data_IF_401590694109
#
_entry.id   IF_401590694109
#
_cell.length_a   1.000
_cell.length_b   1.000
_cell.length_c   1.000
_cell.angle_alpha   90.00
_cell.angle_beta   90.00
_cell.angle_gamma   90.00
#
_symmetry.space_group_name_H-M   'P 1'
#
loop_
_entity.id
_entity.type
_entity.pdbx_description
1 polymer ?
#
# COMPACT_ATOMS: atom_id res chain seq x y z
N UNK A 1 -16.21 2.43 2.77
CA UNK A 1 -14.68 2.53 1.84
C UNK A 1 -14.62 2.82 0.24
N UNK A 2 -13.67 3.74 -0.36
CA UNK A 2 -13.20 3.29 -1.81
C UNK A 2 -12.59 2.49 -2.17
N UNK A 3 -12.75 1.57 -3.18
CA UNK A 3 -11.93 0.72 -3.88
C UNK A 3 -11.22 0.99 -4.97
N UNK A 4 -9.97 1.26 -5.11
CA UNK A 4 -8.84 1.59 -6.56
C UNK A 4 -8.02 -0.09 -6.69
N UNK A 5 -9.27 -0.46 -7.66
CA UNK A 5 -8.77 -1.80 -8.82
C UNK A 5 -7.24 -1.15 -9.88
N UNK A 6 -6.50 -1.92 -9.55
CA UNK A 6 -5.52 -1.85 -10.86
C UNK A 6 -4.66 -3.13 -11.05
N UNK A 7 -3.85 -3.16 -12.19
CA UNK A 7 -3.28 -4.03 -12.94
C UNK A 7 -1.56 -3.90 -13.33
N UNK A 8 -0.66 -4.44 -12.63
CA UNK A 8 0.66 -3.82 -12.54
C UNK A 8 1.29 -4.29 -14.02
N UNK A 9 0.31 -5.12 -14.62
CA UNK A 9 0.31 -5.60 -16.44
C UNK A 9 0.29 -4.61 -17.08
N UNK A 10 -0.23 -3.33 -16.99
CA UNK A 10 -0.85 -2.10 -17.88
C UNK A 10 0.72 -1.20 -17.43
N UNK A 11 1.40 -1.34 -16.71
CA UNK A 11 2.38 -0.41 -16.89
C UNK A 11 3.74 -1.32 -17.06
N UNK A 12 4.32 -0.65 -17.82
CA UNK A 12 6.14 -0.81 -17.75
C UNK A 12 7.11 -0.94 -16.67
N UNK A 13 6.95 -1.92 -16.28
CA UNK A 13 7.78 -2.43 -15.11
C UNK A 13 9.37 -2.68 -15.36
N UNK A 14 9.63 -3.02 -14.78
CA UNK A 14 11.34 -3.09 -14.31
C UNK A 14 11.32 -4.69 -14.31
N UNK A 15 10.48 -5.05 -13.60
CA UNK A 15 10.84 -6.14 -13.06
C UNK A 15 9.21 -6.62 -12.81
N UNK A 16 9.38 -8.71 -12.75
CA UNK A 16 8.34 -9.13 -12.83
C UNK A 16 7.94 -9.18 -11.89
N UNK A 17 6.23 -9.29 -11.58
CA UNK A 17 5.29 -9.39 -10.39
C UNK A 17 4.67 -10.83 -10.55
N UNK A 18 4.71 -11.70 -9.73
CA UNK A 18 3.86 -12.75 -9.52
C UNK A 18 2.11 -12.58 -9.59
N UNK A 19 1.95 -11.64 -9.16
CA UNK A 19 0.49 -10.94 -8.92
C UNK A 19 0.79 -9.60 -9.62
N UNK A 20 -0.32 -9.69 -10.26
CA UNK A 20 -0.52 -7.71 -11.16
C UNK A 20 -1.52 -7.09 -10.94
N UNK A 21 -2.91 -8.18 -10.72
CA UNK A 21 -4.06 -7.55 -10.28
C UNK A 21 -4.03 -7.41 -9.12
N UNK A 22 -4.62 -6.25 -8.30
CA UNK A 22 -4.99 -5.63 -6.90
C UNK A 22 -5.90 -4.43 -6.84
N UNK A 23 -6.40 -4.67 -5.83
CA UNK A 23 -7.78 -3.86 -5.20
C UNK A 23 -6.87 -3.19 -4.04
N UNK A 24 -6.83 -1.85 -4.02
CA UNK A 24 -6.39 -1.22 -2.77
C UNK A 24 -7.59 -0.07 -1.90
N UNK A 25 -8.06 -0.57 -0.80
CA UNK A 25 -8.55 0.58 -0.29
C UNK A 25 -8.44 1.87 0.56
N UNK A 26 -9.25 2.62 1.13
CA UNK A 26 -8.98 3.77 1.95
C UNK A 26 -9.29 3.53 3.74
N UNK A 27 -8.89 2.22 3.72
CA UNK A 27 -9.15 1.95 5.05
C UNK A 27 -8.21 2.51 5.76
N UNK A 28 -8.35 2.14 7.03
CA UNK A 28 -7.53 2.89 8.38
C UNK A 28 -7.02 4.60 8.49
N UNK A 29 -6.37 4.96 8.86
CA UNK A 29 -5.78 6.32 8.42
C UNK A 29 -4.38 6.42 8.31
N UNK A 30 -3.76 7.44 7.79
CA UNK A 30 -2.55 8.10 8.15
C UNK A 30 -2.07 8.67 8.42
N UNK A 31 -0.35 8.76 8.55
CA UNK A 31 0.24 9.57 9.13
C UNK A 31 0.63 10.54 7.81
N UNK A 32 0.27 11.52 7.56
CA UNK A 32 0.55 12.52 6.42
C UNK A 32 1.24 13.49 6.76
N UNK A 33 2.44 13.62 6.12
CA UNK A 33 3.67 14.54 6.49
C UNK A 33 2.99 15.99 5.78
N UNK A 34 3.28 17.34 6.77
CA UNK A 34 3.08 18.28 5.91
C UNK A 34 4.08 19.20 6.32
N UNK A 35 4.30 20.49 5.75
CA UNK A 35 5.46 21.63 5.88
C UNK A 35 4.35 22.64 5.99
N UNK A 36 4.20 22.98 7.07
CA UNK A 36 3.81 24.26 7.82
C UNK A 36 4.69 25.22 8.70
N UNK A 37 4.56 26.81 7.70
CA UNK A 37 5.10 27.55 8.55
C UNK A 37 7.30 27.31 8.62
N UNK A 38 7.35 26.04 7.68
CA UNK A 38 8.66 25.93 7.81
C UNK A 38 9.18 24.54 8.51
N UNK A 39 8.20 24.53 9.85
CA UNK A 39 8.57 23.10 10.29
C UNK A 39 7.33 21.67 9.91
N UNK A 40 8.25 20.68 9.83
CA UNK A 40 7.45 19.41 10.00
C UNK A 40 6.04 19.29 10.56
N UNK A 41 5.53 18.38 10.58
CA UNK A 41 4.45 17.92 11.45
C UNK A 41 3.59 16.86 10.62
N UNK A 42 2.94 16.36 11.31
CA UNK A 42 2.17 15.34 10.56
C UNK A 42 0.98 15.33 10.92
N UNK A 43 -0.31 14.85 10.63
CA UNK A 43 -1.64 14.64 10.29
C UNK A 43 -2.27 13.49 10.19
N UNK A 44 -3.00 12.56 11.04
CA UNK A 44 -3.39 11.49 11.26
C UNK A 44 -4.75 11.56 10.27
N UNK A 45 -4.81 11.78 9.07
CA UNK A 45 -6.19 11.57 7.78
C UNK A 45 -6.71 10.29 7.56
N UNK A 46 -7.88 10.66 7.98
CA UNK A 46 -9.12 9.50 7.54
C UNK A 46 -9.43 9.65 6.17
N UNK A 47 -8.37 8.63 5.11
CA UNK A 47 -8.78 8.94 3.69
C UNK A 47 -10.32 8.57 3.23
N UNK A 48 -10.44 7.47 3.87
CA UNK A 48 -12.55 7.69 3.46
C UNK A 48 -13.13 8.56 3.37
N UNK A 49 -13.13 9.74 4.79
CA UNK A 49 -14.05 11.21 4.90
C UNK A 49 -13.18 12.10 4.21
N UNK A 50 -12.32 12.04 3.67
CA UNK A 50 -11.17 12.77 2.89
C UNK A 50 -11.81 12.75 1.61
N UNK A 51 -11.88 11.75 1.08
CA UNK A 51 -12.60 11.00 -0.31
C UNK A 51 -14.16 12.09 0.20
N UNK A 52 -14.79 10.92 0.41
CA UNK A 52 -16.53 11.98 0.91
C UNK A 52 -16.06 13.29 1.04
N UNK A 53 -15.48 13.47 1.76
CA UNK A 53 -15.71 15.13 1.61
C UNK A 53 -15.43 16.03 0.43
N UNK A 54 -14.48 15.54 -0.15
CA UNK A 54 -13.90 16.07 -1.89
C UNK A 54 -15.03 16.03 -2.77
N UNK A 55 -15.53 14.63 -2.90
CA UNK A 55 -16.83 14.70 -3.68
C UNK A 55 -18.00 15.28 -3.41
N UNK A 56 -18.56 15.39 -2.17
CA UNK A 56 -19.46 16.21 -1.80
C UNK A 56 -19.45 17.63 -2.05
N UNK A 57 -18.50 18.22 -2.17
CA UNK A 57 -18.18 19.54 -2.21
C UNK A 57 -17.74 20.19 -3.66
N UNK A 58 -17.65 18.75 -4.06
CA UNK A 58 -17.83 19.23 -5.88
C UNK A 58 -19.12 18.73 -6.45
N UNK A 59 -20.07 18.57 -5.40
CA UNK A 59 -21.37 18.09 -5.80
C UNK A 59 -21.27 16.75 -7.36
N UNK A 60 -20.52 15.95 -6.39
CA UNK A 60 -20.28 14.31 -7.28
C UNK A 60 -21.11 13.12 -6.34
N UNK A 61 -22.28 12.73 -6.93
CA UNK A 61 -22.80 11.64 -6.60
C UNK A 61 -22.55 10.59 -6.64
N UNK A 62 -22.33 9.58 -5.66
CA UNK A 62 -21.94 8.11 -5.52
C UNK A 62 -22.71 7.19 -4.73
N UNK A 63 -22.74 5.94 -5.33
CA UNK A 63 -23.51 4.85 -4.59
C UNK A 63 -22.61 3.77 -4.35
N UNK A 64 -22.77 2.94 -3.78
CA UNK A 64 -22.74 1.45 -3.19
C UNK A 64 -22.26 0.43 -4.84
N UNK A 65 -21.04 0.51 -5.19
CA UNK A 65 -20.73 -0.25 -6.30
C UNK A 65 -20.55 0.21 -7.10
N UNK A 66 -20.92 1.70 -7.39
CA UNK A 66 -20.49 2.62 -8.51
C UNK A 66 -19.49 2.24 -9.09
N UNK A 67 -19.05 2.67 -9.89
CA UNK A 67 -17.42 2.77 -10.48
C UNK A 67 -17.69 4.41 -11.04
N UNK A 68 -16.66 5.15 -9.81
CA UNK A 68 -17.04 6.40 -10.18
C UNK A 68 -15.71 7.01 -11.07
N UNK A 69 -15.14 6.78 -11.61
CA UNK A 69 -13.89 6.75 -13.28
C UNK A 69 -15.08 6.87 -14.41
N UNK A 70 -16.12 6.08 -14.34
CA UNK A 70 -17.24 6.58 -15.80
C UNK A 70 -17.59 8.01 -15.47
N UNK A 71 -17.96 8.21 -13.97
CA UNK A 71 -18.51 9.73 -13.95
C UNK A 71 -17.39 10.43 -13.82
N UNK A 72 -16.01 10.53 -13.79
CA UNK A 72 -15.11 11.45 -14.12
C UNK A 72 -15.39 11.95 -15.57
N UNK A 73 -15.61 11.48 -16.55
CA UNK A 73 -15.58 11.32 -17.81
C UNK A 73 -16.67 12.77 -18.15
N UNK A 74 -17.35 12.60 -17.54
CA UNK A 74 -18.91 13.48 -17.62
C UNK A 74 -18.70 14.87 -17.04
N UNK A 75 -17.52 15.41 -16.52
CA UNK A 75 -17.48 16.45 -15.64
C UNK A 75 -17.01 17.36 -16.55
N UNK A 76 -18.31 18.52 -16.87
CA UNK A 76 -17.93 19.44 -17.82
C UNK A 76 -17.10 20.41 -16.99
N UNK A 77 -17.24 20.81 -15.83
CA UNK A 77 -16.58 21.77 -15.09
C UNK A 77 -15.22 21.68 -15.17
N UNK A 78 -14.13 22.22 -15.18
CA UNK A 78 -12.92 21.85 -15.36
C UNK A 78 -11.83 22.02 -14.27
N UNK A 79 -12.51 23.15 -13.11
CA UNK A 79 -12.24 23.58 -11.80
C UNK A 79 -12.77 22.18 -11.08
N UNK A 80 -14.27 21.65 -11.05
CA UNK A 80 -14.74 20.43 -10.39
C UNK A 80 -13.53 19.49 -10.46
N UNK A 81 -13.53 19.12 -12.00
CA UNK A 81 -13.10 18.12 -12.94
C UNK A 81 -11.56 17.79 -12.42
N UNK A 82 -11.10 18.50 -12.42
CA UNK A 82 -9.46 18.95 -11.75
C UNK A 82 -9.23 18.63 -10.33
N UNK A 83 -10.67 19.34 -9.69
CA UNK A 83 -10.32 19.25 -7.90
C UNK A 83 -10.73 17.75 -7.61
N UNK A 84 -11.58 16.70 -7.88
CA UNK A 84 -12.01 15.74 -7.34
C UNK A 84 -10.86 15.02 -8.15
N UNK A 85 -10.38 14.67 -9.48
CA UNK A 85 -9.19 13.72 -9.72
C UNK A 85 -8.30 13.94 -9.08
N UNK A 86 -7.50 15.51 -8.34
CA UNK A 86 -6.69 15.23 -7.39
C UNK A 86 -7.13 14.32 -6.25
N UNK A 87 -8.23 14.55 -5.72
CA UNK A 87 -9.19 14.30 -4.46
C UNK A 87 -8.47 12.70 -4.12
N UNK A 88 -9.38 12.15 -5.92
CA UNK A 88 -9.11 10.50 -6.04
C UNK A 88 -7.40 10.17 -5.78
N UNK A 89 -6.44 10.87 -7.06
CA UNK A 89 -4.93 10.82 -6.90
C UNK A 89 -4.35 10.69 -5.23
N UNK A 90 -4.80 11.41 -4.46
CA UNK A 90 -4.06 11.77 -3.14
C UNK A 90 -4.97 10.76 -2.24
N UNK A 91 -5.77 10.48 -2.73
CA UNK A 91 -6.72 9.01 -1.43
C UNK A 91 -5.84 8.06 -1.75
N UNK A 92 -5.64 7.48 -3.60
CA UNK A 92 -4.71 6.08 -3.69
C UNK A 92 -3.69 6.32 -3.46
N UNK A 93 -2.77 7.47 -3.84
CA UNK A 93 -1.72 7.83 -3.06
C UNK A 93 -1.46 7.26 -1.85
N UNK A 94 -2.24 8.17 -0.59
CA UNK A 94 -1.83 7.93 0.60
C UNK A 94 -2.54 6.35 1.46
N UNK A 95 -3.62 5.52 0.21
CA UNK A 95 -3.43 4.96 0.64
C UNK A 95 -2.58 3.85 0.50
N UNK A 96 -1.83 3.76 -0.37
CA UNK A 96 -0.46 2.97 -0.75
C UNK A 96 0.61 3.29 0.01
N UNK A 97 0.45 4.24 0.97
CA UNK A 97 1.44 4.95 2.12
C UNK A 97 1.47 3.68 3.16
N UNK A 98 2.10 2.34 3.16
CA UNK A 98 1.93 1.23 4.42
C UNK A 98 2.55 1.75 5.36
N UNK A 99 3.71 2.26 5.77
CA UNK A 99 4.00 2.80 6.74
C UNK A 99 3.67 4.28 7.06
N UNK A 100 3.81 4.00 8.56
CA UNK A 100 2.96 5.62 9.26
C UNK A 100 4.10 5.43 10.31
N UNK A 101 4.69 6.82 10.41
CA UNK A 101 5.54 7.17 11.54
C UNK A 101 5.86 8.11 11.63
N UNK A 102 5.89 9.07 13.02
CA UNK A 102 5.95 10.17 14.11
C UNK A 102 6.53 10.44 14.57
N UNK A 103 8.00 10.61 14.49
CA UNK A 103 9.19 11.01 16.10
C UNK A 103 8.63 11.54 16.77
N UNK A 104 7.87 12.49 16.75
CA UNK A 104 7.34 13.32 18.15
C UNK A 104 6.27 12.38 19.03
N UNK A 105 5.55 11.75 18.61
CA UNK A 105 4.59 10.65 19.42
C UNK A 105 5.03 9.22 19.77
N UNK A 106 6.26 8.63 18.46
CA UNK A 106 6.29 7.15 19.08
C UNK A 106 5.78 6.34 17.89
N UNK A 107 5.00 6.95 17.01
CA UNK A 107 4.08 6.13 16.62
C UNK A 107 5.02 5.35 15.11
N UNK A 108 4.84 3.73 14.94
CA UNK A 108 5.70 3.28 13.92
C UNK A 108 4.69 2.31 13.67
N UNK A 109 3.85 1.92 12.84
CA UNK A 109 3.45 1.32 12.06
C UNK A 109 3.02 1.11 10.83
N UNK A 110 2.78 -0.02 10.26
CA UNK A 110 2.57 -0.44 8.89
C UNK A 110 0.79 -0.97 8.80
N UNK A 111 0.56 -0.71 7.93
CA UNK A 111 -0.85 -0.84 7.42
C UNK A 111 -1.25 -0.86 6.26
N UNK A 112 -1.81 -2.35 5.59
CA UNK A 112 -1.78 -2.91 4.49
C UNK A 112 -3.47 -2.04 3.57
N UNK A 113 -3.13 -1.38 2.73
CA UNK A 113 -4.38 -1.02 1.57
C UNK A 113 -5.19 -2.36 1.08
N UNK A 114 -4.41 -3.62 1.17
CA UNK A 114 -4.51 -4.76 0.23
C UNK A 114 -5.23 -5.74 1.59
N UNK A 115 -6.48 -6.48 1.75
CA UNK A 115 -6.83 -7.59 2.12
C UNK A 115 -6.22 -9.05 1.64
N UNK A 116 -5.96 -9.77 3.07
CA UNK A 116 -5.82 -10.77 2.77
C UNK A 116 -6.96 -12.10 2.19
N UNK A 117 -6.74 -13.21 2.21
CA UNK A 117 -7.99 -14.24 1.60
C UNK A 117 -8.98 -14.34 2.61
N UNK A 118 -8.50 -13.88 3.55
CA UNK A 118 -9.95 -13.79 4.88
C UNK A 118 -10.66 -12.21 4.25
N UNK A 119 -10.15 -11.44 4.01
CA UNK A 119 -10.89 -10.25 4.18
C UNK A 119 -10.47 -9.13 5.08
N UNK A 120 -9.10 -9.75 5.47
CA UNK A 120 -8.98 -8.80 6.72
C UNK A 120 -7.61 -7.86 6.08
N UNK A 121 -7.26 -6.77 6.65
CA UNK A 121 -6.79 -5.66 6.46
C UNK A 121 -4.94 -6.33 7.16
N UNK A 122 -4.09 -6.12 6.60
CA UNK A 122 -2.82 -6.62 8.03
C UNK A 122 -2.50 -4.96 8.67
N UNK A 123 -2.50 -4.85 9.81
CA UNK A 123 -2.23 -3.34 10.65
C UNK A 123 -1.25 -4.16 12.09
N UNK A 124 -0.22 -3.58 11.49
CA UNK A 124 1.02 -3.96 12.70
C UNK A 124 0.56 -3.90 14.50
N UNK A 125 -0.11 -2.20 14.18
CA UNK A 125 -0.50 -1.73 15.69
C UNK A 125 -1.73 -2.81 16.45
N UNK A 126 -2.45 -3.54 15.07
CA UNK A 126 -3.30 -4.65 16.03
C UNK A 126 -2.15 -6.29 16.56
N UNK A 127 -2.75 -6.28 17.80
CA UNK A 127 -1.79 -7.63 18.34
C UNK A 127 -2.46 -8.88 17.45
N UNK A 128 -1.86 -8.92 16.81
CA UNK A 128 -1.11 -10.63 16.38
C UNK A 128 0.26 -10.91 16.46
N UNK A 129 0.30 -11.85 17.70
CA UNK A 129 2.04 -12.67 18.29
C UNK A 129 2.57 -13.12 17.14
N UNK A 130 2.14 -13.36 15.72
CA UNK A 130 2.40 -14.08 14.76
C UNK A 130 2.78 -13.21 13.67
N UNK A 131 2.66 -11.51 13.78
CA UNK A 131 2.86 -10.74 12.94
C UNK A 131 4.23 -10.06 12.94
N UNK A 132 4.51 -9.18 12.24
CA UNK A 132 5.29 -8.10 12.79
C UNK A 132 4.59 -6.79 13.67
N UNK A 133 5.19 -6.55 14.56
CA UNK A 133 4.44 -5.48 15.76
C UNK A 133 4.30 -4.20 15.08
N UNK A 134 5.71 -3.40 14.34
CA UNK A 134 5.72 -2.36 13.84
C UNK A 134 6.99 -2.71 12.46
N UNK A 135 7.41 -1.50 12.06
CA UNK A 135 7.70 -1.39 10.92
C UNK A 135 9.22 -1.51 10.94
N UNK A 136 9.70 -1.75 11.64
CA UNK A 136 11.40 -2.27 11.96
C UNK A 136 11.92 -3.70 12.23
N UNK A 137 10.58 -4.50 13.05
CA UNK A 137 10.03 -5.52 12.91
C UNK A 137 9.74 -6.21 11.69
N UNK A 138 8.90 -5.46 10.71
CA UNK A 138 8.63 -6.00 9.67
C UNK A 138 9.87 -6.10 9.04
N UNK A 139 10.51 -5.06 8.69
CA UNK A 139 11.98 -5.21 8.20
C UNK A 139 12.91 -6.36 8.49
N UNK A 140 13.55 -6.51 9.23
CA UNK A 140 13.86 -7.54 10.28
C UNK A 140 13.47 -8.97 9.85
N UNK A 141 11.84 -9.12 9.73
CA UNK A 141 11.19 -10.13 9.23
C UNK A 141 11.63 -10.85 8.27
N UNK A 142 11.80 -9.70 6.93
CA UNK A 142 11.84 -10.18 5.96
C UNK A 142 13.06 -10.02 5.01
N UNK A 143 13.91 -9.59 6.26
CA UNK A 143 15.39 -10.29 5.76
C UNK A 143 15.53 -11.70 6.23
N UNK A 144 15.19 -11.99 7.23
CA UNK A 144 14.99 -13.46 8.33
C UNK A 144 14.59 -14.64 7.14
N UNK A 145 13.68 -14.13 6.23
CA UNK A 145 13.19 -14.47 4.91
C UNK A 145 13.94 -14.58 4.01
N UNK A 146 14.65 -13.86 3.49
CA UNK A 146 15.73 -14.19 2.30
C UNK A 146 16.28 -14.63 3.23
N UNK A 147 17.27 -14.94 3.75
CA UNK A 147 18.40 -15.94 4.64
C UNK A 147 17.56 -17.03 4.49
N UNK A 148 15.93 -17.80 4.81
CA UNK A 148 15.40 -18.79 4.41
C UNK A 148 15.56 -18.93 3.14
N UNK A 149 15.59 -18.45 2.04
CA UNK A 149 15.62 -17.99 0.76
C UNK A 149 17.15 -18.79 0.15
N UNK A 150 17.47 -18.13 1.11
CA UNK A 150 18.99 -19.04 0.64
C UNK A 150 19.87 -20.18 0.91
N UNK A 151 19.46 -20.29 2.27
CA UNK A 151 19.02 -21.52 3.18
C UNK A 151 19.14 -22.59 2.21
N UNK A 152 17.75 -22.70 2.06
CA UNK A 152 17.04 -23.47 0.91
C UNK A 152 17.58 -23.74 -0.51
N UNK A 153 18.11 -22.37 -0.95
CA UNK A 153 19.24 -22.67 -2.38
C UNK A 153 20.66 -24.02 -1.68
N UNK A 154 20.58 -23.68 -0.58
CA UNK A 154 21.80 -24.38 -0.05
C UNK A 154 21.83 -25.63 -0.01
N UNK A 155 20.46 -26.26 0.88
CA UNK A 155 20.24 -27.40 1.16
C UNK A 155 20.22 -27.90 -0.09
N UNK A 156 19.52 -27.37 -1.06
CA UNK A 156 19.16 -28.48 -2.55
C UNK A 156 20.53 -28.36 -3.14
N UNK A 157 21.32 -27.86 -2.92
CA UNK A 157 22.80 -27.62 -3.65
C UNK A 157 23.99 -28.64 -3.26
N UNK A 158 24.87 -29.29 -4.42
CA UNK A 158 25.65 -30.30 -3.66
C UNK A 158 26.75 -29.69 -3.22
N UNK A 159 27.89 -30.24 -2.30
CA UNK A 159 29.12 -29.73 -1.74
C UNK A 159 30.22 -28.94 -2.75
N UNK A 160 30.17 -29.39 -3.91
CA UNK A 160 31.00 -28.28 -5.07
C UNK A 160 30.43 -27.34 -5.71
N UNK A 161 28.90 -27.37 -5.43
CA UNK A 161 28.46 -26.19 -6.32
C UNK A 161 28.65 -24.66 -5.52
N UNK A 162 28.90 -23.79 -6.72
CA UNK A 162 28.77 -22.23 -6.51
C UNK A 162 27.71 -21.68 -6.05
N UNK A 163 27.12 -21.72 -4.98
CA UNK A 163 25.73 -20.74 -4.57
C UNK A 163 25.79 -19.35 -4.70
N UNK A 164 24.95 -19.01 -5.46
CA UNK A 164 24.66 -17.22 -6.10
C UNK A 164 23.84 -16.99 -4.46
N UNK A 165 24.21 -16.27 -4.01
CA UNK A 165 23.39 -15.36 -2.47
C UNK A 165 22.46 -14.71 -3.06
N UNK A 166 22.54 -13.70 -4.22
CA UNK A 166 21.94 -12.65 -4.53
C UNK A 166 20.62 -12.99 -4.69
N UNK A 167 19.56 -12.25 -3.93
CA UNK A 167 17.88 -12.66 -4.33
C UNK A 167 17.24 -11.26 -5.34
N UNK A 168 17.21 -11.84 -6.57
CA UNK A 168 16.73 -10.45 -7.43
C UNK A 168 15.11 -10.18 -6.78
N UNK A 169 15.22 -8.83 -6.75
CA UNK A 169 13.36 -8.23 -6.43
C UNK A 169 12.10 -9.35 -7.35
N UNK A 170 12.61 -9.83 -8.38
CA UNK A 170 11.14 -10.39 -8.86
C UNK A 170 11.30 -12.20 -8.29
N UNK A 171 12.76 -12.97 -7.81
CA UNK A 171 12.56 -13.73 -7.34
C UNK A 171 11.76 -13.49 -5.62
N UNK A 172 11.81 -12.60 -4.88
CA UNK A 172 11.97 -11.78 -3.98
C UNK A 172 10.55 -11.62 -3.65
N UNK A 173 9.88 -11.16 -4.64
CA UNK A 173 8.40 -10.57 -4.76
C UNK A 173 7.75 -12.71 -4.91
N UNK A 174 8.23 -13.55 -5.91
CA UNK A 174 8.03 -14.35 -5.95
C UNK A 174 7.41 -15.45 -4.42
N UNK A 175 8.52 -15.73 -3.60
CA UNK A 175 8.75 -15.88 -2.68
C UNK A 175 7.49 -15.22 -1.51
N UNK A 176 7.70 -13.69 -1.33
CA UNK A 176 6.93 -13.02 -0.68
C UNK A 176 5.37 -13.00 -1.22
N UNK A 177 5.22 -13.54 -2.09
CA UNK A 177 3.79 -13.63 -2.55
C UNK A 177 3.12 -14.81 -2.58
N UNK A 178 3.83 -16.15 -2.14
CA UNK A 178 3.55 -17.56 -2.06
C UNK A 178 2.61 -17.28 -0.84
N UNK A 179 1.62 -17.78 -0.67
CA UNK A 179 0.95 -17.97 0.48
C UNK A 179 1.38 -18.91 1.21
#
# INVERSE_FOLDING_TARGET
MFRFDFDYAQYNLRETLPVTKWSAYTNGNRLIHQMKNGRHSFESINITEYLKNCLKTNHVEYSEGENLAEQLNTIKDKKTHAAVRDGLFNAFFWSLQMRNSNSETGEDFIISPVMNHSGDFYCSSEKNADLPVDADASGAYNIARKGLMIKRRIDESKPEDKIDLKISNAEWFEYASIK
#
